data_IF_064491139573
#
_entry.id   IF_064491139573
#
_cell.length_a   1.000
_cell.length_b   1.000
_cell.length_c   1.000
_cell.angle_alpha   90.00
_cell.angle_beta   90.00
_cell.angle_gamma   90.00
#
_symmetry.space_group_name_H-M   'P 1'
#
loop_
_entity.id
_entity.type
_entity.pdbx_description
1 polymer ?
#
# COMPACT_ATOMS: atom_id res chain seq x y z
N UNK A 1 12.33 -9.94 -0.70
CA UNK A 1 11.07 -9.03 -1.27
C UNK A 1 9.60 -9.97 -1.34
N UNK A 2 9.02 -9.59 -0.08
CA UNK A 2 7.70 -10.76 -0.41
C UNK A 2 6.41 -10.38 0.07
N UNK A 3 5.17 -10.79 -1.08
CA UNK A 3 4.06 -10.54 -0.46
C UNK A 3 3.16 -11.58 0.41
N UNK A 4 2.71 -10.58 0.84
CA UNK A 4 2.06 -11.02 2.68
C UNK A 4 0.01 -10.22 2.58
N UNK A 5 -0.86 -11.23 2.86
CA UNK A 5 -1.86 -10.79 2.38
C UNK A 5 -2.89 -12.06 3.00
N UNK A 6 -4.06 -12.05 3.21
CA UNK A 6 -5.61 -12.53 3.34
C UNK A 6 -6.94 -12.15 2.51
N UNK A 7 -7.48 -13.14 2.31
CA UNK A 7 -8.75 -13.10 1.30
C UNK A 7 -9.82 -13.88 1.95
N UNK A 8 -11.17 -13.21 2.30
CA UNK A 8 -11.79 -13.73 2.76
C UNK A 8 -13.39 -14.06 1.71
N UNK A 9 -13.78 -14.33 0.85
CA UNK A 9 -15.14 -13.96 -0.25
C UNK A 9 -15.83 -14.95 0.27
N UNK A 10 -17.16 -14.78 0.98
CA UNK A 10 -18.02 -15.68 1.26
C UNK A 10 -19.38 -15.96 -0.17
N UNK A 11 -19.04 -16.75 -0.96
CA UNK A 11 -19.96 -17.36 -2.11
C UNK A 11 -20.93 -18.24 -1.74
N UNK A 12 -20.99 -18.98 -0.59
CA UNK A 12 -22.48 -20.18 -0.71
C UNK A 12 -22.88 -19.80 0.69
N UNK A 13 -24.27 -19.98 0.99
CA UNK A 13 -24.90 -19.61 1.88
C UNK A 13 -24.49 -20.38 3.23
N UNK A 14 -24.43 -21.80 3.03
CA UNK A 14 -23.53 -22.89 3.63
C UNK A 14 -22.93 -22.45 5.21
N UNK A 15 -21.48 -21.40 4.38
CA UNK A 15 -20.78 -21.32 5.82
C UNK A 15 -21.69 -20.33 6.64
N UNK A 16 -22.55 -19.46 5.92
CA UNK A 16 -23.02 -18.69 6.83
C UNK A 16 -23.99 -19.38 7.77
N UNK A 17 -25.22 -20.54 7.59
CA UNK A 17 -25.60 -21.59 8.21
C UNK A 17 -24.80 -21.90 9.41
N UNK A 18 -23.51 -22.45 8.66
CA UNK A 18 -23.56 -23.63 9.96
C UNK A 18 -22.73 -22.63 11.20
N UNK A 19 -21.95 -21.25 10.47
CA UNK A 19 -21.24 -20.89 11.23
C UNK A 19 -22.67 -19.84 12.79
N UNK A 20 -23.41 -19.80 11.66
CA UNK A 20 -24.52 -19.44 12.61
C UNK A 20 -25.60 -20.66 13.94
N UNK A 21 -25.63 -21.93 13.18
CA UNK A 21 -25.76 -22.85 14.25
C UNK A 21 -24.78 -23.48 15.00
N UNK A 22 -23.08 -22.79 15.32
CA UNK A 22 -22.13 -23.35 15.83
C UNK A 22 -22.23 -21.94 16.91
N UNK A 23 -23.33 -20.78 16.78
CA UNK A 23 -23.71 -19.85 17.46
C UNK A 23 -22.34 -18.55 17.49
N UNK A 24 -21.84 -18.88 16.41
CA UNK A 24 -20.57 -17.34 15.92
C UNK A 24 -21.38 -16.05 15.34
N UNK A 25 -22.71 -16.16 15.13
CA UNK A 25 -23.32 -14.91 14.72
C UNK A 25 -24.20 -14.62 15.87
N UNK A 26 -24.17 -13.06 16.16
CA UNK A 26 -25.23 -12.23 16.65
C UNK A 26 -26.27 -12.42 16.27
N UNK A 27 -27.44 -12.55 16.52
CA UNK A 27 -28.67 -12.89 15.92
C UNK A 27 -29.51 -11.53 15.49
N UNK A 28 -28.74 -10.38 16.12
CA UNK A 28 -28.89 -9.20 15.77
C UNK A 28 -28.36 -8.52 14.79
N UNK A 29 -28.06 -9.45 13.86
CA UNK A 29 -26.70 -9.09 13.01
C UNK A 29 -25.68 -8.09 13.41
N UNK A 30 -25.64 -8.15 14.36
CA UNK A 30 -24.36 -7.07 14.66
C UNK A 30 -22.84 -8.09 15.21
N UNK A 31 -21.89 -7.85 14.47
CA UNK A 31 -20.39 -8.00 15.04
C UNK A 31 -19.46 -6.50 14.42
N UNK A 32 -19.85 -5.65 15.68
CA UNK A 32 -19.09 -4.26 15.25
C UNK A 32 -18.29 -3.88 16.04
N UNK A 33 -16.85 -4.05 15.32
CA UNK A 33 -16.11 -2.99 15.10
C UNK A 33 -15.50 -2.92 13.58
N UNK A 34 -16.12 -1.60 12.75
CA UNK A 34 -16.03 -1.26 11.34
C UNK A 34 -17.09 -2.34 10.04
N UNK A 35 -18.21 -2.02 10.07
CA UNK A 35 -19.22 -2.92 9.01
C UNK A 35 -19.14 -2.29 7.39
N UNK A 36 -19.53 -2.77 6.42
CA UNK A 36 -20.95 -3.24 6.26
C UNK A 36 -21.43 -4.40 5.42
N UNK A 37 -20.28 -4.72 4.69
CA UNK A 37 -20.02 -6.29 4.15
C UNK A 37 -19.02 -7.27 4.11
N UNK A 38 -18.31 -7.80 4.95
CA UNK A 38 -17.11 -7.73 5.26
C UNK A 38 -16.45 -9.31 4.70
N UNK A 39 -16.54 -9.02 3.04
CA UNK A 39 -15.57 -9.82 2.53
C UNK A 39 -14.58 -8.83 2.26
N UNK A 40 -13.26 -9.13 2.12
CA UNK A 40 -11.60 -8.12 2.17
C UNK A 40 -10.99 -9.09 1.12
N UNK A 41 -10.33 -8.38 1.29
CA UNK A 41 -8.91 -8.96 0.49
C UNK A 41 -7.56 -7.59 1.29
N UNK A 42 -7.06 -7.88 1.55
CA UNK A 42 -5.50 -7.39 1.86
C UNK A 42 -4.13 -7.84 1.92
N UNK A 43 -3.60 -7.23 1.15
CA UNK A 43 -2.03 -7.39 0.62
C UNK A 43 -1.18 -6.19 1.34
N UNK A 44 -0.16 -6.67 1.48
CA UNK A 44 1.24 -5.98 1.93
C UNK A 44 2.22 -6.47 1.15
N UNK A 45 3.58 -5.76 0.66
CA UNK A 45 4.61 -5.99 0.07
C UNK A 45 5.71 -5.69 1.49
N UNK A 46 6.26 -6.97 1.56
CA UNK A 46 7.25 -6.89 3.07
C UNK A 46 8.77 -6.90 2.03
N UNK A 47 9.81 -6.05 2.88
CA UNK A 47 11.30 -6.57 2.56
C UNK A 47 11.81 -6.23 3.78
N UNK A 48 13.15 -6.58 3.77
CA UNK A 48 14.09 -6.45 5.07
C UNK A 48 14.51 -4.69 4.95
N UNK A 49 14.25 -4.32 6.15
CA UNK A 49 14.25 -2.74 6.00
C UNK A 49 15.73 -2.03 5.62
N UNK A 50 16.52 -2.92 5.76
CA UNK A 50 17.94 -2.22 5.12
C UNK A 50 18.43 -2.66 3.52
N UNK A 51 17.29 -3.53 2.87
CA UNK A 51 17.58 -3.34 1.39
C UNK A 51 16.07 -2.61 0.95
N UNK A 52 14.84 -2.22 1.89
CA UNK A 52 14.04 -0.96 1.33
C UNK A 52 14.92 0.25 2.08
N UNK A 53 15.80 0.64 2.42
CA UNK A 53 16.51 1.78 2.71
C UNK A 53 17.09 1.65 1.44
N UNK A 54 18.11 1.04 1.02
CA UNK A 54 19.11 0.91 0.04
C UNK A 54 18.64 1.31 -1.72
N UNK A 55 17.59 0.87 -1.81
CA UNK A 55 16.73 0.77 -2.65
C UNK A 55 15.81 1.90 -2.76
N UNK A 56 15.44 2.98 -1.64
CA UNK A 56 14.99 3.82 -1.15
C UNK A 56 13.31 4.00 -1.63
N UNK A 57 12.99 2.41 -1.49
CA UNK A 57 11.73 2.12 -1.30
C UNK A 57 10.75 3.24 -0.08
N UNK A 58 9.28 3.71 -0.69
CA UNK A 58 8.62 4.53 0.29
C UNK A 58 8.30 3.39 1.24
N UNK A 59 8.75 3.41 2.27
CA UNK A 59 8.52 2.26 3.79
C UNK A 59 7.22 3.33 4.85
N UNK A 60 6.13 2.41 4.35
CA UNK A 60 5.12 2.92 5.06
C UNK A 60 4.64 2.44 6.40
N UNK A 61 5.97 1.59 7.31
CA UNK A 61 6.03 1.33 8.77
C UNK A 61 7.01 0.40 8.37
N UNK A 62 7.05 -0.07 9.79
CA UNK A 62 7.85 -1.81 10.06
C UNK A 62 7.29 -2.64 10.92
N UNK A 63 7.40 -3.37 10.68
CA UNK A 63 6.77 -5.02 11.72
C UNK A 63 8.36 -4.74 12.48
N UNK A 64 8.28 -5.06 13.32
CA UNK A 64 9.38 -4.89 14.51
C UNK A 64 9.60 -6.16 14.79
N UNK A 65 8.46 -7.16 15.56
CA UNK A 65 8.52 -8.26 15.57
C UNK A 65 7.03 -8.74 15.37
N UNK A 66 6.83 -10.24 15.31
CA UNK A 66 5.94 -11.09 15.43
C UNK A 66 5.83 -12.98 16.02
N UNK A 67 5.17 -12.68 17.07
CA UNK A 67 5.02 -14.32 17.72
C UNK A 67 3.46 -14.60 18.07
N UNK A 68 3.38 -16.06 17.70
CA UNK A 68 2.49 -16.93 17.43
C UNK A 68 2.86 -17.83 18.46
N UNK A 69 1.36 -18.62 19.04
CA UNK A 69 1.30 -19.71 20.04
C UNK A 69 -0.27 -20.32 19.66
N UNK A 70 -0.44 -21.13 21.06
CA UNK A 70 -2.10 -21.60 20.64
C UNK A 70 -2.45 -21.85 22.14
N UNK A 71 -3.54 -21.51 22.25
CA UNK A 71 -4.42 -21.77 23.62
C UNK A 71 -4.11 -23.24 24.33
N UNK A 72 -4.22 -24.18 23.91
CA UNK A 72 -3.51 -25.29 23.98
C UNK A 72 -4.88 -26.52 24.67
N UNK A 73 -4.53 -26.63 26.20
CA UNK A 73 -5.67 -27.40 26.67
C UNK A 73 -6.92 -26.39 27.09
N UNK A 74 -7.41 -25.58 26.48
CA UNK A 74 -8.59 -24.82 26.63
C UNK A 74 -9.86 -26.01 26.79
N UNK A 75 -11.01 -24.75 27.69
CA UNK A 75 -11.64 -26.17 28.07
C UNK A 75 -12.66 -26.07 26.91
N UNK A 76 -12.89 -25.50 25.60
CA UNK A 76 -13.00 -25.74 24.75
C UNK A 76 -12.30 -25.57 23.41
N UNK A 77 -11.92 -26.15 22.15
CA UNK A 77 -11.12 -25.48 21.13
C UNK A 77 -11.57 -24.46 20.51
N UNK A 78 -12.73 -24.06 20.55
CA UNK A 78 -13.17 -22.29 20.59
C UNK A 78 -13.44 -20.98 21.31
N UNK A 79 -12.48 -22.08 22.41
CA UNK A 79 -12.72 -20.75 24.03
C UNK A 79 -10.85 -20.35 23.67
N UNK A 80 -11.02 -19.12 23.80
CA UNK A 80 -9.72 -18.01 24.00
C UNK A 80 -8.99 -18.59 25.69
N UNK A 81 -7.94 -18.36 25.84
CA UNK A 81 -7.09 -18.92 26.49
C UNK A 81 -6.31 -17.27 27.22
N UNK A 82 -6.55 -16.77 28.06
CA UNK A 82 -6.12 -15.52 28.24
C UNK A 82 -4.58 -15.63 28.87
N UNK A 83 -4.30 -16.34 29.56
CA UNK A 83 -2.60 -17.30 30.19
C UNK A 83 -1.90 -16.94 28.57
N UNK A 84 -2.31 -18.18 27.17
CA UNK A 84 -1.76 -17.62 26.41
C UNK A 84 -1.40 -16.38 25.57
N UNK A 85 -2.65 -15.54 25.97
CA UNK A 85 -2.24 -14.34 25.00
C UNK A 85 -1.44 -13.56 25.88
N UNK A 86 -1.65 -13.57 27.07
CA UNK A 86 -0.79 -12.65 27.90
C UNK A 86 0.75 -12.97 27.57
N UNK A 87 1.24 -14.58 27.53
CA UNK A 87 2.56 -15.48 27.33
C UNK A 87 2.94 -14.69 25.58
N UNK A 88 1.99 -15.04 24.75
CA UNK A 88 1.84 -13.82 23.10
C UNK A 88 2.44 -12.53 23.42
N UNK A 89 1.94 -12.04 24.07
CA UNK A 89 2.20 -10.57 24.35
C UNK A 89 3.41 -9.96 24.86
N UNK A 90 4.15 -11.01 25.73
CA UNK A 90 5.65 -10.80 26.71
C UNK A 90 6.39 -11.58 25.66
N UNK A 91 5.81 -12.43 24.45
CA UNK A 91 7.01 -13.10 23.55
C UNK A 91 6.86 -11.90 22.16
N UNK A 92 6.38 -11.41 21.53
CA UNK A 92 6.47 -10.37 20.81
C UNK A 92 6.92 -9.44 21.86
N UNK A 93 6.30 -8.45 22.57
CA UNK A 93 7.65 -7.62 23.15
C UNK A 93 8.83 -7.96 23.31
N UNK A 94 9.27 -9.08 24.34
CA UNK A 94 10.58 -9.16 24.32
C UNK A 94 11.73 -9.21 22.85
N UNK A 95 10.67 -9.60 21.80
CA UNK A 95 11.52 -9.59 20.47
C UNK A 95 11.71 -7.99 19.97
N UNK A 96 10.47 -7.60 20.19
CA UNK A 96 10.57 -6.06 19.34
C UNK A 96 11.45 -5.06 20.08
N UNK A 97 11.27 -5.31 21.56
CA UNK A 97 12.38 -4.46 22.51
C UNK A 97 11.21 -2.82 22.34
N UNK A 98 10.43 -2.54 22.56
CA UNK A 98 9.50 -2.13 22.45
C UNK A 98 8.82 -1.67 24.06
N UNK A 99 9.84 -0.79 24.83
CA UNK A 99 9.14 -0.60 26.18
C UNK A 99 7.73 0.38 26.08
N UNK A 100 7.20 -0.66 27.36
CA UNK A 100 6.19 0.02 27.82
C UNK A 100 5.03 0.00 26.86
N UNK A 101 4.16 -0.64 26.47
CA UNK A 101 2.95 -1.44 26.19
C UNK A 101 1.99 -0.39 26.55
N UNK A 102 1.57 1.02 26.38
CA UNK A 102 0.46 1.52 26.61
C UNK A 102 -0.82 1.04 26.22
N UNK A 103 -1.52 0.10 26.50
CA UNK A 103 -2.67 -0.41 26.23
C UNK A 103 -4.03 0.67 26.82
N UNK A 104 -3.99 1.47 25.46
CA UNK A 104 -5.45 2.49 26.11
C UNK A 104 -6.51 1.59 26.70
N UNK A 105 -7.16 2.36 27.79
CA UNK A 105 -8.39 1.52 28.22
C UNK A 105 -9.26 1.10 26.99
N UNK A 106 -9.49 2.17 25.97
CA UNK A 106 -10.34 2.02 25.30
C UNK A 106 -9.50 2.05 23.54
N UNK A 107 -9.97 0.92 22.94
CA UNK A 107 -9.21 1.19 21.62
C UNK A 107 -9.88 2.88 20.96
N UNK A 108 -9.01 3.39 19.97
CA UNK A 108 -9.38 4.45 19.55
C UNK A 108 -9.80 4.10 18.21
N UNK A 109 -11.44 4.68 17.92
CA UNK A 109 -12.06 4.57 16.94
C UNK A 109 -12.07 5.42 16.24
N UNK A 110 -11.45 6.73 16.26
CA UNK A 110 -10.63 7.66 15.52
C UNK A 110 -9.81 8.46 15.40
N UNK A 111 -8.72 8.49 14.03
CA UNK A 111 -7.65 9.32 14.09
C UNK A 111 -7.11 9.93 14.68
N UNK A 112 -6.87 9.91 15.91
CA UNK A 112 -6.54 11.17 16.74
C UNK A 112 -4.88 11.39 16.41
N UNK A 113 -4.62 12.20 16.42
CA UNK A 113 -3.09 12.55 16.50
C UNK A 113 -2.57 12.61 17.65
N UNK A 114 -2.26 11.58 18.34
CA UNK A 114 -1.62 11.46 19.78
C UNK A 114 -0.18 12.18 20.75
N UNK A 115 0.34 12.79 19.57
CA UNK A 115 1.44 13.52 20.18
C UNK A 115 2.92 12.78 20.57
N UNK A 116 2.80 11.76 20.32
CA UNK A 116 3.20 10.70 20.90
C UNK A 116 4.92 10.83 20.04
N UNK A 117 6.03 10.48 20.75
CA UNK A 117 7.36 11.12 20.00
C UNK A 117 8.19 9.95 19.12
N UNK A 118 6.90 8.51 19.20
CA UNK A 118 7.23 7.48 18.85
C UNK A 118 6.03 6.68 18.54
N UNK A 119 5.95 6.32 17.65
CA UNK A 119 4.53 5.80 17.30
C UNK A 119 4.34 3.90 17.47
N UNK A 120 4.04 3.42 18.07
CA UNK A 120 4.06 1.86 17.51
C UNK A 120 2.30 1.58 17.80
N UNK A 121 2.08 0.30 17.30
CA UNK A 121 0.96 -0.60 17.52
C UNK A 121 0.84 -2.12 17.04
N UNK A 122 0.31 -2.60 18.06
CA UNK A 122 -0.11 -4.05 18.68
C UNK A 122 -1.29 -4.66 17.51
N UNK A 123 -0.80 -5.18 16.71
CA UNK A 123 -1.91 -5.70 15.87
C UNK A 123 -1.75 -7.25 16.20
N UNK A 124 -3.43 -7.92 16.56
CA UNK A 124 -3.52 -9.20 17.10
C UNK A 124 -4.84 -9.76 16.48
N UNK A 125 -4.69 -11.32 16.17
CA UNK A 125 -5.43 -12.03 15.37
C UNK A 125 -5.63 -13.21 16.23
N UNK A 126 -6.81 -14.00 16.23
CA UNK A 126 -6.83 -15.26 17.17
C UNK A 126 -7.78 -15.64 16.14
N UNK A 127 -7.81 -16.78 16.13
CA UNK A 127 -8.55 -17.74 15.46
C UNK A 127 -9.02 -18.80 16.18
N UNK A 128 -10.53 -18.93 15.75
CA UNK A 128 -11.36 -20.05 16.68
C UNK A 128 -11.04 -21.11 16.97
N UNK A 129 -9.87 -21.93 16.21
CA UNK A 129 -8.96 -23.08 16.32
C UNK A 129 -7.89 -23.48 17.69
N UNK A 130 -7.98 -21.82 18.12
CA UNK A 130 -6.81 -21.66 19.28
C UNK A 130 -5.98 -21.16 18.66
N UNK A 131 -5.75 -21.14 17.60
CA UNK A 131 -4.09 -20.08 17.01
C UNK A 131 -4.66 -18.89 17.56
N UNK A 132 -3.54 -18.11 17.69
CA UNK A 132 -3.34 -16.86 18.32
C UNK A 132 -1.66 -16.37 17.64
N UNK A 133 -1.66 -14.74 16.80
CA UNK A 133 -0.95 -14.21 16.57
C UNK A 133 -0.89 -12.96 16.87
N UNK A 134 0.39 -12.40 16.79
CA UNK A 134 0.40 -10.70 17.31
C UNK A 134 1.59 -10.28 16.53
N UNK A 135 1.74 -8.99 15.89
CA UNK A 135 2.67 -8.44 15.66
C UNK A 135 2.77 -6.58 16.16
N UNK A 136 3.80 -6.37 16.72
CA UNK A 136 4.25 -4.88 16.95
C UNK A 136 4.52 -4.01 15.36
N UNK A 137 3.59 -3.35 14.61
CA UNK A 137 4.43 -2.37 13.70
C UNK A 137 4.38 -0.66 14.25
N UNK A 138 5.78 -0.20 13.67
CA UNK A 138 6.06 0.98 14.59
C UNK A 138 6.16 2.25 13.20
N UNK A 139 6.57 2.91 13.45
CA UNK A 139 6.18 4.11 12.15
C UNK A 139 7.97 4.13 10.83
N UNK A 140 7.55 4.45 10.25
CA UNK A 140 8.72 4.25 9.21
C UNK A 140 9.83 5.69 9.72
N UNK A 141 11.63 4.83 9.46
CA UNK A 141 12.85 5.57 9.76
C UNK A 141 12.15 7.14 9.72
N UNK A 142 12.40 8.15 10.39
CA UNK A 142 12.53 9.72 9.63
C UNK A 142 13.85 9.50 8.69
N UNK A 143 12.78 9.59 7.43
CA UNK A 143 13.54 10.38 6.25
C UNK A 143 14.23 11.81 7.11
N UNK A 144 15.51 12.42 6.48
CA UNK A 144 15.83 13.67 6.15
C UNK A 144 15.05 14.19 5.13
N UNK A 145 13.83 15.00 5.42
CA UNK A 145 13.01 15.56 4.27
C UNK A 145 14.12 16.71 3.27
N UNK A 146 15.04 16.84 4.12
CA UNK A 146 16.38 17.74 3.60
C UNK A 146 16.76 17.61 2.09
N UNK A 147 16.09 17.05 0.96
CA UNK A 147 16.03 17.61 -0.46
C UNK A 147 15.46 17.89 -1.35
N UNK A 148 14.16 18.50 -1.08
CA UNK A 148 13.20 18.66 -2.45
C UNK A 148 14.28 19.22 -2.80
N UNK A 149 15.26 19.58 -4.11
CA UNK A 149 16.00 19.85 -4.82
C UNK A 149 14.99 20.67 -5.67
N UNK A 150 14.38 21.91 -5.42
CA UNK A 150 13.24 22.55 -6.10
C UNK A 150 14.86 23.07 -7.03
N UNK A 151 14.18 22.40 -8.40
CA UNK A 151 15.39 23.27 -9.41
C UNK A 151 14.64 23.08 -10.47
N UNK A 152 14.03 24.70 -10.76
CA UNK A 152 13.74 25.00 -11.80
C UNK A 152 14.16 24.87 -12.89
N UNK A 153 13.94 23.66 -13.73
CA UNK A 153 14.56 23.41 -15.09
C UNK A 153 13.98 24.07 -16.01
N UNK A 154 14.96 24.27 -16.44
CA UNK A 154 14.65 25.26 -18.00
C UNK A 154 13.96 24.34 -19.02
N UNK A 155 14.25 23.22 -19.27
CA UNK A 155 13.62 22.07 -20.07
C UNK A 155 12.28 21.52 -19.31
N UNK A 156 11.55 20.76 -20.34
CA UNK A 156 10.55 19.78 -20.08
C UNK A 156 11.02 18.15 -19.56
N UNK A 157 9.72 18.17 -18.95
CA UNK A 157 10.85 16.31 -18.77
C UNK A 157 9.77 15.55 -19.79
N UNK A 158 10.18 14.46 -20.49
CA UNK A 158 9.44 13.24 -21.11
C UNK A 158 9.17 12.60 -19.88
N UNK A 159 7.34 12.34 -20.49
CA UNK A 159 6.66 11.61 -19.76
C UNK A 159 6.35 10.76 -20.57
N UNK A 160 6.23 9.27 -20.18
CA UNK A 160 5.40 7.75 -20.38
C UNK A 160 4.69 7.36 -20.30
N UNK A 161 3.50 6.96 -20.73
CA UNK A 161 2.42 6.30 -20.09
C UNK A 161 2.34 5.25 -20.73
N UNK A 162 1.48 4.11 -20.06
CA UNK A 162 1.47 2.42 -21.07
C UNK A 162 0.37 2.18 -20.56
N UNK A 163 -0.12 0.88 -21.51
CA UNK A 163 -1.40 -0.08 -20.81
C UNK A 163 -1.45 -1.03 -21.64
N UNK A 164 -2.04 -2.15 -21.61
CA UNK A 164 -1.87 -3.32 -22.28
C UNK A 164 -3.05 -2.94 -23.55
N UNK A 165 -3.93 -2.12 -23.39
CA UNK A 165 -4.55 -2.04 -24.75
C UNK A 165 -4.96 -0.26 -24.71
N UNK A 166 -5.93 0.14 -25.57
CA UNK A 166 -5.84 1.90 -26.13
C UNK A 166 -6.94 1.69 -24.48
N UNK A 167 -7.94 1.03 -24.29
CA UNK A 167 -8.82 1.30 -23.53
C UNK A 167 -8.48 1.92 -22.14
N UNK A 168 -6.96 0.70 -22.00
CA UNK A 168 -6.46 0.72 -20.76
C UNK A 168 -5.42 1.93 -20.47
N UNK A 169 -4.68 2.34 -21.64
CA UNK A 169 -3.96 3.22 -21.66
C UNK A 169 -5.02 4.61 -21.45
N UNK A 170 -5.97 4.80 -22.30
CA UNK A 170 -7.01 5.37 -22.13
C UNK A 170 -7.58 5.67 -20.27
N UNK A 171 -7.74 4.95 -19.40
CA UNK A 171 -8.20 4.69 -18.46
C UNK A 171 -6.93 5.18 -17.50
N UNK A 172 -5.57 4.94 -18.19
CA UNK A 172 -4.50 4.86 -16.93
C UNK A 172 -4.61 6.68 -17.14
N UNK A 173 -4.31 7.29 -18.41
CA UNK A 173 -4.52 8.80 -18.81
C UNK A 173 -5.66 9.37 -18.01
N UNK A 174 -6.49 9.11 -17.89
CA UNK A 174 -7.76 9.53 -17.63
C UNK A 174 -7.52 10.04 -15.76
N UNK A 175 -6.72 8.76 -15.21
CA UNK A 175 -6.95 8.51 -14.13
C UNK A 175 -5.74 9.52 -13.08
N UNK A 176 -4.47 9.09 -13.93
CA UNK A 176 -3.18 10.31 -13.51
C UNK A 176 -3.84 11.77 -13.56
N UNK A 177 -4.62 12.60 -14.99
CA UNK A 177 -5.00 13.56 -14.94
C UNK A 177 -5.75 13.83 -14.01
N UNK A 178 -6.79 13.25 -13.24
CA UNK A 178 -7.65 13.29 -11.98
C UNK A 178 -6.79 13.36 -10.71
N UNK A 179 -5.53 12.52 -10.40
CA UNK A 179 -4.76 12.27 -9.39
C UNK A 179 -3.96 13.83 -9.65
N UNK A 180 -3.91 14.14 -10.36
CA UNK A 180 -2.95 15.50 -10.73
C UNK A 180 -3.62 16.60 -9.88
N UNK A 181 -4.74 16.90 -10.87
CA UNK A 181 -5.77 17.91 -9.94
C UNK A 181 -6.45 17.93 -8.93
N UNK A 182 -6.66 16.35 -8.00
CA UNK A 182 -7.19 16.59 -6.72
C UNK A 182 -5.88 16.94 -6.21
N UNK A 183 -4.80 17.09 -6.32
CA UNK A 183 -3.48 17.16 -5.33
C UNK A 183 -3.80 18.85 -5.38
N UNK A 184 -3.81 19.15 -3.59
CA UNK A 184 -3.85 20.49 -3.36
C UNK A 184 -2.67 21.38 -3.47
N UNK A 185 -2.81 22.63 -3.87
CA UNK A 185 -1.93 23.76 -4.19
C UNK A 185 -0.84 23.80 -3.79
N UNK A 186 -0.97 23.08 -2.37
CA UNK A 186 -0.20 23.10 -1.35
C UNK A 186 1.59 21.80 -1.26
N UNK A 187 0.34 20.81 -1.52
CA UNK A 187 1.08 19.53 -2.01
C UNK A 187 2.13 19.22 -3.47
N UNK A 188 1.17 20.23 -4.55
CA UNK A 188 2.27 20.42 -5.78
C UNK A 188 3.45 20.67 -5.50
N UNK A 189 3.77 21.84 -4.56
CA UNK A 189 5.35 22.36 -4.11
C UNK A 189 5.70 21.35 -3.76
N UNK A 190 5.23 19.88 -3.37
CA UNK A 190 5.89 18.88 -2.72
C UNK A 190 6.55 17.90 -3.81
N UNK A 191 4.82 17.74 -4.97
CA UNK A 191 4.90 16.87 -5.93
C UNK A 191 6.15 17.29 -7.49
N UNK A 192 7.39 17.33 -6.94
CA UNK A 192 7.90 17.59 -8.35
C UNK A 192 7.63 16.88 -9.82
N UNK A 193 7.99 18.15 -10.69
CA UNK A 193 7.33 17.13 -12.35
C UNK A 193 8.55 16.11 -12.47
N UNK A 194 9.64 16.61 -12.18
CA UNK A 194 10.89 15.17 -12.28
C UNK A 194 10.23 14.53 -11.10
N UNK A 195 9.95 14.02 -10.20
CA UNK A 195 9.83 13.02 -9.73
C UNK A 195 8.71 11.89 -10.50
N UNK A 196 7.70 12.44 -10.92
CA UNK A 196 6.78 12.39 -11.25
C UNK A 196 7.14 11.34 -12.96
N UNK A 197 7.61 12.20 -13.57
CA UNK A 197 8.22 11.63 -15.08
C UNK A 197 9.72 10.20 -14.43
N UNK A 198 10.02 10.01 -13.89
CA UNK A 198 11.08 9.26 -12.96
C UNK A 198 10.25 8.43 -12.08
N UNK A 199 9.20 8.38 -11.58
CA UNK A 199 8.35 7.31 -11.34
C UNK A 199 7.62 6.97 -12.22
N UNK A 200 6.99 7.23 -13.42
CA UNK A 200 6.08 6.57 -14.89
C UNK A 200 7.37 5.83 -15.59
N UNK A 201 8.66 6.64 -15.29
CA UNK A 201 9.58 5.67 -16.39
C UNK A 201 10.20 4.23 -15.65
N UNK A 202 10.73 4.79 -14.38
CA UNK A 202 11.35 3.49 -14.00
C UNK A 202 10.92 2.99 -12.97
N UNK A 203 9.51 3.27 -12.25
CA UNK A 203 8.93 2.38 -11.18
C UNK A 203 7.48 1.91 -11.97
N UNK A 204 7.03 1.69 -13.26
CA UNK A 204 5.76 1.39 -13.71
C UNK A 204 6.34 0.36 -14.76
N UNK A 205 5.89 -0.68 -15.31
CA UNK A 205 5.98 -1.86 -16.46
C UNK A 205 5.32 -0.96 -17.51
N UNK A 206 6.27 -1.26 -18.15
CA UNK A 206 6.25 -0.71 -19.35
C UNK A 206 5.60 -1.74 -20.74
N UNK A 207 4.06 -0.76 -21.28
CA UNK A 207 3.50 -1.73 -22.09
C UNK A 207 3.34 -1.47 -23.37
N UNK A 208 2.89 -2.02 -24.71
CA UNK A 208 3.63 -2.37 -26.22
C UNK A 208 2.51 -0.68 -26.30
N UNK A 209 1.09 -0.36 -25.74
CA UNK A 209 0.54 0.75 -26.14
C UNK A 209 0.60 1.68 -25.30
N UNK A 210 1.36 2.89 -25.62
CA UNK A 210 1.78 4.00 -25.22
C UNK A 210 0.86 5.37 -25.51
N UNK A 211 1.25 6.05 -24.71
CA UNK A 211 1.42 7.88 -24.61
C UNK A 211 2.86 8.04 -24.60
N UNK A 212 3.05 9.33 -25.01
CA UNK A 212 5.34 10.26 -24.56
C UNK A 212 4.31 11.50 -24.95
N UNK A 213 4.77 12.12 -24.04
CA UNK A 213 4.33 13.67 -24.16
C UNK A 213 5.39 14.47 -23.24
N UNK A 214 5.54 15.20 -23.56
CA UNK A 214 6.68 16.20 -22.41
C UNK A 214 5.79 17.56 -21.41
N UNK A 215 6.60 17.90 -20.82
CA UNK A 215 5.86 18.24 -19.34
C UNK A 215 7.00 19.31 -18.77
N UNK A 216 6.15 20.57 -18.42
CA UNK A 216 7.02 21.59 -17.78
C UNK A 216 6.38 21.82 -16.37
N UNK A 217 5.47 21.38 -16.12
CA UNK A 217 4.60 21.82 -14.58
C UNK A 217 3.97 20.68 -14.62
N UNK A 218 2.83 20.14 -13.26
CA UNK A 218 2.27 19.01 -13.46
C UNK A 218 1.04 20.15 -13.76
N UNK A 219 0.55 20.94 -13.72
CA UNK A 219 -0.46 21.62 -14.99
C UNK A 219 -0.96 21.13 -16.06
N UNK A 220 0.40 21.59 -16.55
CA UNK A 220 1.37 21.23 -18.51
C UNK A 220 1.00 19.96 -18.89
N UNK A 221 0.91 18.72 -17.76
CA UNK A 221 0.89 17.64 -17.81
C UNK A 221 -0.20 17.42 -17.64
N UNK A 222 -1.23 18.03 -16.78
CA UNK A 222 -2.39 16.94 -16.38
C UNK A 222 -3.80 18.19 -17.60
N UNK A 223 -2.96 19.29 -18.22
CA UNK A 223 -4.06 19.46 -19.29
C UNK A 223 -3.67 18.43 -20.74
N UNK A 224 -2.28 18.36 -21.26
CA UNK A 224 -1.95 17.44 -22.01
C UNK A 224 -2.61 16.25 -22.15
N UNK A 225 -2.96 15.38 -20.37
CA UNK A 225 -3.56 14.20 -20.45
C UNK A 225 -4.96 14.34 -20.91
N UNK A 226 -5.45 15.18 -20.42
CA UNK A 226 -6.79 15.34 -20.61
C UNK A 226 -7.23 15.91 -21.50
N UNK A 227 -6.31 16.80 -23.26
CA UNK A 227 -7.13 16.58 -24.21
C UNK A 227 -6.22 15.85 -25.41
N UNK A 228 -5.89 14.74 -25.12
CA UNK A 228 -4.50 13.76 -25.43
C UNK A 228 -5.58 12.91 -26.21
N UNK A 229 -5.76 12.53 -27.44
CA UNK A 229 -6.98 11.94 -28.33
C UNK A 229 -6.05 10.52 -28.85
N UNK A 230 -7.17 9.68 -28.59
CA UNK A 230 -6.84 8.01 -29.26
C UNK A 230 -5.76 8.38 -30.51
N UNK A 231 -5.46 8.62 -31.04
CA UNK A 231 -4.65 9.10 -32.15
C UNK A 231 -3.05 9.15 -31.70
N UNK A 232 -3.08 9.91 -30.79
CA UNK A 232 -1.87 9.75 -29.91
C UNK A 232 -1.48 8.81 -28.95
N UNK A 233 -2.35 7.68 -29.41
CA UNK A 233 -1.92 6.43 -28.60
C UNK A 233 -1.20 5.42 -29.69
N UNK A 234 -0.23 4.73 -29.33
CA UNK A 234 0.88 3.96 -30.55
C UNK A 234 1.19 2.68 -30.10
N UNK A 235 0.94 1.77 -30.84
CA UNK A 235 1.73 0.36 -30.59
C UNK A 235 2.78 0.02 -30.99
N UNK A 236 3.66 0.49 -30.10
CA UNK A 236 4.99 -0.01 -30.10
C UNK A 236 4.84 -1.30 -29.92
N UNK A 237 4.83 -2.33 -31.38
CA UNK A 237 4.94 -3.67 -31.47
C UNK A 237 6.59 -3.99 -31.00
N UNK A 238 6.67 -5.01 -30.38
CA UNK A 238 7.92 -5.38 -30.33
C UNK A 238 9.12 -5.80 -31.54
N UNK A 239 9.55 -4.93 -31.98
CA UNK A 239 10.20 -4.51 -33.05
C UNK A 239 12.01 -5.10 -32.70
N UNK A 240 12.56 -5.97 -32.81
CA UNK A 240 14.07 -6.44 -33.17
C UNK A 240 14.49 -4.79 -33.08
N UNK A 241 15.57 -4.74 -32.61
CA UNK A 241 16.38 -3.73 -32.51
C UNK A 241 17.00 -3.20 -33.94
N UNK A 242 16.08 -2.11 -34.04
CA UNK A 242 16.44 -1.52 -35.15
C UNK A 242 17.73 -0.60 -35.21
N UNK A 243 18.72 -1.10 -36.43
CA UNK A 243 19.69 -0.55 -36.68
C UNK A 243 19.40 1.19 -36.56
N UNK A 244 20.48 2.02 -35.77
CA UNK A 244 20.00 3.46 -35.50
C UNK A 244 21.48 3.53 -36.20
N UNK A 245 21.17 4.48 -37.42
CA UNK A 245 21.94 5.23 -38.04
C UNK A 245 22.32 7.02 -37.22
N UNK A 246 23.30 7.50 -36.99
CA UNK A 246 23.94 8.48 -36.61
C UNK A 246 24.26 9.53 -37.58
N UNK A 247 23.36 10.48 -38.44
CA UNK A 247 24.14 11.46 -38.98
C UNK A 247 24.60 12.37 -38.59
N UNK A 248 25.63 12.59 -38.71
CA UNK A 248 26.47 14.25 -38.10
C UNK A 248 26.69 15.01 -39.82
N UNK A 249 26.13 16.19 -39.30
CA UNK A 249 26.34 17.34 -40.61
C UNK A 249 27.85 17.80 -40.50
N UNK A 250 28.32 18.16 -41.60
CA UNK A 250 29.83 18.42 -41.59
C UNK A 250 29.78 19.88 -41.05
#
# INVERSE_FOLDING_TARGET
>A
MTLAGGVNIITGIHNFLDLGKAGFFNLTGQCKPFDEAADGVGLVVLKPLRQAVTDGDNILGVVASIATNNGGLSPSITTLCPRAQTELFRNVDAIGRILKLVIPSRLPVCARYLGIPFRAALVSSYGAAGSNAALICTEPPRRDRNRAVESDFPFAFPVFISGTSIESLRENVTKLAAYLRKTPPDDHNQLSIGNVAVALHDHRRHHNVRWVGTARSIDSLAYSLETSVDAEFFDVKPRHKRPMVLVFSG
#
